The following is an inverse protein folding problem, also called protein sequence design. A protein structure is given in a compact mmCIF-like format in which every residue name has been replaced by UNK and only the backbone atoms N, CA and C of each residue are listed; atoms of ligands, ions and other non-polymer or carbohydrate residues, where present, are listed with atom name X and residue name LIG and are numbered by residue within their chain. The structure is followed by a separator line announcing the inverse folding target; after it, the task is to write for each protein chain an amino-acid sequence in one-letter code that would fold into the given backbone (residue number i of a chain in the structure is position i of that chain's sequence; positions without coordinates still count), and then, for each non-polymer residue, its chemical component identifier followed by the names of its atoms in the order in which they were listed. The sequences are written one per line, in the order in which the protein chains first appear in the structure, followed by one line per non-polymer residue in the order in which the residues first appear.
data_IF_697858791693
#
_entry.id   IF_697858791693
#
_cell.length_a   1.000
_cell.length_b   1.000
_cell.length_c   1.000
_cell.angle_alpha   90.00
_cell.angle_beta   90.00
_cell.angle_gamma   90.00
#
_symmetry.space_group_name_H-M   'P 1'
#
loop_
_entity.id
_entity.type
_entity.pdbx_description
1 polymer ?
#
# COMPACT_ATOMS: atom_id res chain seq x y z
N UNK A 1 32.33 -18.86 -29.05
CA UNK A 1 31.26 -18.07 -27.26
C UNK A 1 29.80 -17.53 -27.76
N UNK A 2 29.00 -18.38 -27.94
CA UNK A 2 27.69 -17.53 -28.26
C UNK A 2 27.48 -16.61 -26.84
N UNK A 3 27.67 -15.22 -27.52
CA UNK A 3 27.15 -14.30 -26.90
C UNK A 3 25.52 -13.80 -26.45
N UNK A 4 25.66 -14.95 -25.52
CA UNK A 4 23.57 -14.69 -25.55
C UNK A 4 23.12 -12.62 -25.03
N UNK A 5 22.31 -12.70 -26.28
CA UNK A 5 22.27 -11.29 -25.81
C UNK A 5 20.87 -11.41 -24.80
N UNK A 6 21.57 -11.25 -23.37
CA UNK A 6 20.75 -10.77 -22.57
C UNK A 6 19.49 -9.53 -22.32
N UNK A 7 18.74 -10.65 -23.02
CA UNK A 7 17.28 -9.59 -23.05
C UNK A 7 16.77 -9.12 -21.50
N UNK A 8 17.30 -8.07 -21.69
CA UNK A 8 16.78 -7.73 -20.20
C UNK A 8 15.99 -6.37 -20.92
N UNK A 9 14.97 -6.66 -20.36
CA UNK A 9 13.37 -5.99 -21.17
C UNK A 9 13.22 -4.56 -19.95
N UNK A 10 14.37 -4.50 -19.06
CA UNK A 10 14.09 -3.28 -18.21
C UNK A 10 14.61 -1.93 -18.84
N UNK A 11 15.66 -2.65 -19.64
CA UNK A 11 16.35 -1.04 -20.20
C UNK A 11 15.24 -0.42 -21.33
N UNK A 12 13.71 -0.95 -21.52
CA UNK A 12 12.74 -0.25 -22.09
C UNK A 12 11.97 0.76 -20.95
N UNK A 13 11.74 0.63 -19.51
CA UNK A 13 11.44 1.13 -19.00
C UNK A 13 12.09 2.58 -18.40
N UNK A 14 11.34 3.26 -18.33
CA UNK A 14 11.94 4.91 -17.65
C UNK A 14 13.12 4.82 -16.64
N UNK A 15 14.06 5.63 -15.88
CA UNK A 15 15.13 5.40 -15.11
C UNK A 15 13.97 5.35 -14.08
N UNK A 16 12.70 5.66 -13.95
CA UNK A 16 12.36 6.27 -12.43
C UNK A 16 11.70 4.95 -12.12
N UNK A 17 11.11 4.27 -13.09
CA UNK A 17 10.44 2.41 -13.05
C UNK A 17 11.13 1.59 -12.77
N UNK A 18 12.82 1.76 -13.64
CA UNK A 18 13.62 1.06 -13.41
C UNK A 18 14.23 0.61 -11.86
N UNK A 19 14.23 1.80 -11.53
CA UNK A 19 14.90 2.04 -9.78
C UNK A 19 13.21 1.49 -8.82
N UNK A 20 12.20 1.82 -9.34
CA UNK A 20 11.27 1.28 -8.75
C UNK A 20 10.91 -0.29 -8.30
N UNK A 21 11.51 -0.64 -9.58
CA UNK A 21 11.21 -2.54 -9.90
C UNK A 21 12.27 -3.18 -9.20
N UNK A 22 13.63 -2.15 -9.08
CA UNK A 22 14.83 -2.60 -8.48
C UNK A 22 14.80 -2.57 -7.16
N UNK A 23 13.89 -1.80 -6.55
CA UNK A 23 13.74 -1.68 -4.60
C UNK A 23 12.42 -2.90 -4.53
N UNK A 24 11.25 -2.94 -5.13
CA UNK A 24 10.30 -3.92 -4.90
C UNK A 24 10.91 -4.97 -4.93
N UNK A 25 12.17 -5.45 -6.01
CA UNK A 25 12.40 -6.99 -5.91
C UNK A 25 13.67 -7.08 -4.88
N UNK A 26 14.11 -5.99 -4.27
CA UNK A 26 14.83 -5.98 -3.23
C UNK A 26 14.35 -6.15 -1.77
N UNK A 27 12.73 -5.60 -2.05
CA UNK A 27 11.94 -5.35 -0.55
C UNK A 27 11.25 -6.86 -0.76
N UNK A 28 11.05 -7.49 -1.71
CA UNK A 28 10.72 -9.06 -1.85
C UNK A 28 11.71 -10.04 -1.28
N UNK A 29 13.37 -9.55 -0.76
CA UNK A 29 13.95 -11.08 -0.94
C UNK A 29 14.30 -11.19 0.54
N UNK A 30 13.05 -10.67 2.06
CA UNK A 30 12.44 -11.07 2.85
C UNK A 30 12.02 -12.73 2.81
N UNK A 31 11.39 -12.83 1.36
CA UNK A 31 10.75 -14.19 1.09
C UNK A 31 11.55 -15.22 0.54
N UNK A 32 12.85 -14.97 0.64
CA UNK A 32 14.02 -15.57 -0.72
C UNK A 32 13.71 -17.16 -0.42
N UNK A 33 13.26 -17.64 0.96
CA UNK A 33 13.36 -19.06 1.01
C UNK A 33 11.77 -19.77 0.69
N UNK A 34 11.12 -18.34 0.38
CA UNK A 34 10.03 -19.57 -0.04
C UNK A 34 9.63 -19.30 -1.65
N UNK A 35 10.60 -18.47 -2.42
CA UNK A 35 10.42 -18.22 -3.82
C UNK A 35 11.83 -18.95 -4.67
N UNK A 36 12.75 -19.11 -3.55
CA UNK A 36 13.93 -19.95 -4.36
C UNK A 36 13.70 -21.20 -4.56
N UNK A 37 12.65 -21.85 -4.18
CA UNK A 37 12.63 -23.33 -4.13
C UNK A 37 11.47 -23.59 -5.23
N UNK A 38 11.10 -22.88 -5.90
CA UNK A 38 10.04 -22.87 -6.85
C UNK A 38 10.50 -22.73 -8.12
N UNK A 39 9.82 -23.74 -8.97
CA UNK A 39 10.19 -24.41 -10.26
C UNK A 39 10.06 -23.01 -11.22
N UNK A 40 9.67 -21.99 -10.97
CA UNK A 40 9.04 -20.79 -11.36
C UNK A 40 9.30 -19.30 -10.31
N UNK A 41 11.32 -19.48 -10.05
CA UNK A 41 11.35 -18.44 -9.24
C UNK A 41 10.88 -17.01 -9.81
N UNK A 42 11.02 -16.92 -10.80
CA UNK A 42 10.94 -14.99 -11.11
C UNK A 42 9.08 -14.96 -10.88
N UNK A 43 8.12 -15.90 -11.15
CA UNK A 43 6.58 -15.77 -10.53
C UNK A 43 6.45 -16.31 -9.57
N UNK A 44 7.26 -16.64 -8.60
CA UNK A 44 7.38 -16.95 -7.24
C UNK A 44 7.64 -15.71 -6.39
N UNK A 45 8.17 -15.26 -6.54
CA UNK A 45 9.08 -14.00 -6.42
C UNK A 45 7.89 -12.46 -6.75
N UNK A 46 7.43 -12.61 -7.85
CA UNK A 46 6.65 -11.74 -8.08
C UNK A 46 5.16 -12.02 -7.36
N UNK A 47 4.78 -12.97 -6.73
CA UNK A 47 3.61 -13.47 -6.12
C UNK A 47 4.09 -12.87 -4.63
N UNK A 48 5.12 -13.11 -3.92
CA UNK A 48 5.39 -12.59 -2.84
C UNK A 48 5.91 -11.21 -3.03
N UNK A 49 6.47 -10.57 -3.90
CA UNK A 49 6.05 -8.62 -4.28
C UNK A 49 4.67 -8.26 -4.09
N UNK A 50 3.47 -9.22 -5.08
CA UNK A 50 2.49 -9.05 -4.66
C UNK A 50 1.33 -8.66 -3.18
N UNK A 51 1.68 -9.95 -2.53
CA UNK A 51 1.59 -10.12 -1.02
C UNK A 51 1.82 -9.26 -0.28
N UNK A 52 2.88 -8.80 -0.47
CA UNK A 52 3.74 -7.45 0.11
C UNK A 52 2.76 -6.17 -0.05
N UNK A 53 2.22 -6.03 -1.62
CA UNK A 53 1.70 -5.01 -1.61
C UNK A 53 0.27 -4.77 -1.05
N UNK A 54 -0.46 -5.94 -1.19
CA UNK A 54 -1.58 -6.28 -0.43
C UNK A 54 -1.50 -5.72 0.19
N UNK A 55 -0.71 -6.38 1.65
CA UNK A 55 -0.53 -5.83 2.69
C UNK A 55 -0.42 -4.83 3.18
N UNK A 56 0.43 -3.69 2.28
CA UNK A 56 0.04 -2.27 2.48
C UNK A 56 -0.52 -2.03 2.23
N UNK A 57 -1.28 -2.38 1.29
CA UNK A 57 -2.90 -1.33 0.83
C UNK A 57 -3.82 -2.11 2.10
N UNK A 58 -3.91 -2.90 2.30
CA UNK A 58 -4.61 -2.92 4.05
C UNK A 58 -4.31 -2.43 5.03
N UNK A 59 -3.42 -2.08 5.39
CA UNK A 59 -2.61 -0.92 6.69
C UNK A 59 -2.88 0.23 6.43
N UNK A 60 -2.92 1.10 4.58
CA UNK A 60 -3.37 1.69 3.95
C UNK A 60 -5.10 2.31 4.54
N UNK A 61 -5.41 0.86 4.35
CA UNK A 61 -7.12 1.08 4.31
C UNK A 61 -7.34 1.00 5.76
N UNK A 62 -6.87 0.49 6.68
CA UNK A 62 -7.01 0.29 8.24
C UNK A 62 -6.70 1.76 8.48
N UNK A 63 -6.04 2.80 8.46
CA UNK A 63 -5.54 4.00 8.50
C UNK A 63 -6.45 4.92 8.06
N UNK A 64 -6.97 4.74 6.68
CA UNK A 64 -8.45 5.25 6.40
C UNK A 64 -9.71 5.66 6.92
N UNK A 65 -9.72 4.27 7.54
CA UNK A 65 -10.77 4.14 8.34
C UNK A 65 -11.24 4.57 9.34
N UNK A 66 -9.93 3.99 10.60
CA UNK A 66 -9.44 4.80 11.37
C UNK A 66 -9.90 6.33 11.46
N UNK A 67 -9.17 7.20 10.75
CA UNK A 67 -9.39 8.08 10.02
C UNK A 67 -10.63 9.18 10.22
N UNK A 68 -11.29 8.10 9.03
CA UNK A 68 -12.57 8.72 8.99
C UNK A 68 -14.00 8.72 9.91
N UNK A 69 -13.43 7.32 10.85
CA UNK A 69 -14.34 7.07 12.52
C UNK A 69 -13.91 8.55 13.21
N UNK A 70 -12.84 9.05 13.36
CA UNK A 70 -12.64 9.86 14.24
C UNK A 70 -13.51 11.49 13.50
N UNK A 71 -12.96 11.56 12.30
CA UNK A 71 -13.77 12.79 11.77
C UNK A 71 -15.52 12.50 11.77
N UNK A 72 -15.83 11.48 11.91
CA UNK A 72 -17.51 11.48 12.00
C UNK A 72 -17.71 11.22 13.49
N UNK A 73 -16.99 11.18 14.22
CA UNK A 73 -17.30 11.43 15.68
C UNK A 73 -16.72 12.96 15.81
N UNK A 74 -16.39 13.36 15.33
CA UNK A 74 -15.68 15.06 15.46
C UNK A 74 -16.97 15.93 14.86
N UNK A 75 -17.77 15.52 13.95
CA UNK A 75 -18.51 15.74 13.04
C UNK A 75 -20.06 15.58 14.41
N UNK A 76 -20.70 14.54 14.48
CA UNK A 76 -21.44 14.46 15.42
C UNK A 76 -21.26 14.92 16.61
N UNK A 77 -20.42 15.38 17.71
CA UNK A 77 -20.25 16.59 18.47
C UNK A 77 -20.25 17.84 18.37
N UNK A 78 -19.90 18.31 17.21
CA UNK A 78 -20.15 19.73 16.73
C UNK A 78 -21.54 19.66 16.53
N UNK A 79 -22.38 18.79 16.07
CA UNK A 79 -23.92 18.79 15.83
C UNK A 79 -24.54 18.82 17.18
N UNK A 80 -24.36 18.38 17.82
CA UNK A 80 -24.46 18.07 19.30
C UNK A 80 -24.36 19.19 20.13
N UNK A 81 -23.41 19.99 20.05
CA UNK A 81 -22.88 21.13 20.67
C UNK A 81 -23.36 22.10 20.01
N UNK A 82 -23.70 22.48 19.02
CA UNK A 82 -24.17 23.21 18.00
C UNK A 82 -25.95 22.74 18.64
N UNK A 83 -26.69 22.61 18.81
CA UNK A 83 -28.19 21.77 19.29
C UNK A 83 -28.12 22.37 20.58
N UNK A 84 -27.30 21.89 21.52
CA UNK A 84 -27.18 22.44 22.91
C UNK A 84 -27.19 23.98 23.04
N UNK A 85 -26.70 24.38 21.91
CA UNK A 85 -26.09 26.13 22.61
C UNK A 85 -27.27 26.43 21.48
N UNK A 86 -28.33 25.75 20.59
CA UNK A 86 -29.42 26.43 19.87
C UNK A 86 -30.63 26.24 21.08
N UNK A 87 -30.64 25.32 22.09
CA UNK A 87 -31.54 25.25 23.31
C UNK A 87 -31.57 26.38 24.32
N UNK A 88 -30.25 26.30 24.65
CA UNK A 88 -29.51 27.30 25.52
C UNK A 88 -30.23 29.24 24.92
N UNK A 89 -29.88 29.30 23.81
CA UNK A 89 -30.21 30.30 23.05
C UNK A 89 -32.18 30.39 23.43
N UNK A 90 -32.79 29.93 23.24
CA UNK A 90 -34.29 29.68 23.19
C UNK A 90 -35.12 29.68 24.66
N UNK A 91 -34.10 29.58 25.54
CA UNK A 91 -34.73 29.24 26.92
C UNK A 91 -34.30 30.61 27.35
N UNK A 92 -33.80 31.73 27.36
CA UNK A 92 -34.43 33.07 27.20
C UNK A 92 -35.40 33.95 26.57
#
# INVERSE_FOLDING_TARGET
MFVKTEKNWKKYLSIEDEQLINKIIQETAKYRAAYKNADEVKIAQLWCALIDFEKKLQKIDARLKRIEFIFEGLAKRIEEDKDALLKSLRGF
#
